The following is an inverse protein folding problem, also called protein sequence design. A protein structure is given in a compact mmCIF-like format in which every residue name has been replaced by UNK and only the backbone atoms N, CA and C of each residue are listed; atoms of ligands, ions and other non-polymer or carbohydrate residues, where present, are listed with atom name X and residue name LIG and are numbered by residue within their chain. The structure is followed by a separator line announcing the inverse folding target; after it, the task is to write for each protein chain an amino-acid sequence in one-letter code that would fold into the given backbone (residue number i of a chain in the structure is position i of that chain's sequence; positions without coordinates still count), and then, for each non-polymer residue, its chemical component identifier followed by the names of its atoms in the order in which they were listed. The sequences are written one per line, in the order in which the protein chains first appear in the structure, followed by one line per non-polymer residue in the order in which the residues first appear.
data_IF_523382128380
#
_entry.id   IF_523382128380
#
_cell.length_a   1.000
_cell.length_b   1.000
_cell.length_c   1.000
_cell.angle_alpha   90.00
_cell.angle_beta   90.00
_cell.angle_gamma   90.00
#
_symmetry.space_group_name_H-M   'P 1'
#
loop_
_entity.id
_entity.type
_entity.pdbx_description
1 polymer ?
#
# COMPACT_ATOMS: atom_id res chain seq x y z
N UNK A 1 29.07 21.62 -22.26
CA UNK A 1 28.08 20.85 -21.33
C UNK A 1 28.95 19.36 -21.57
N UNK A 2 28.98 18.78 -20.29
CA UNK A 2 29.87 17.41 -19.75
C UNK A 2 28.80 16.45 -19.99
N UNK A 3 28.69 15.47 -20.43
CA UNK A 3 27.53 14.28 -20.12
C UNK A 3 26.64 14.10 -18.36
N UNK A 4 25.97 14.20 -17.77
CA UNK A 4 25.55 13.93 -16.60
C UNK A 4 25.06 12.37 -16.33
N UNK A 5 25.62 11.89 -15.47
CA UNK A 5 25.44 10.61 -14.58
C UNK A 5 24.05 11.02 -13.60
N UNK A 6 23.49 10.04 -12.99
CA UNK A 6 22.38 10.18 -12.34
C UNK A 6 22.42 9.34 -10.98
N UNK A 7 22.59 9.69 -10.05
CA UNK A 7 22.38 8.77 -8.50
C UNK A 7 20.83 8.36 -8.15
N UNK A 8 20.51 7.65 -8.28
CA UNK A 8 19.50 6.92 -7.62
C UNK A 8 19.58 6.73 -6.06
N UNK A 9 18.14 6.80 -5.45
CA UNK A 9 17.87 6.62 -4.25
C UNK A 9 17.94 4.56 -3.99
N UNK A 10 17.98 3.68 -5.20
CA UNK A 10 17.90 2.67 -5.49
C UNK A 10 18.97 2.69 -4.47
N UNK A 11 19.02 1.12 -3.55
CA UNK A 11 19.89 0.65 -3.07
C UNK A 11 20.31 -0.80 -3.75
N UNK A 12 21.50 -0.78 -4.29
CA UNK A 12 21.54 -2.32 -5.02
C UNK A 12 21.97 -3.40 -3.93
N UNK A 13 22.27 -3.55 -2.75
CA UNK A 13 22.05 -5.17 -2.02
C UNK A 13 20.60 -5.22 -1.52
N UNK A 14 19.95 -3.60 -1.60
CA UNK A 14 18.27 -4.21 -1.09
C UNK A 14 17.87 -4.40 -2.32
N UNK A 15 18.05 -3.86 -3.87
CA UNK A 15 17.23 -4.23 -4.44
C UNK A 15 16.95 -5.48 -5.02
N UNK A 16 18.67 -6.14 -5.22
CA UNK A 16 18.84 -7.80 -5.05
C UNK A 16 17.81 -8.51 -4.56
N UNK A 17 18.27 -8.22 -2.84
CA UNK A 17 17.71 -9.19 -2.26
C UNK A 17 16.23 -8.61 -2.10
N UNK A 18 15.24 -8.03 -2.46
CA UNK A 18 14.28 -7.98 -2.70
C UNK A 18 14.12 -8.21 -4.20
N UNK A 19 14.68 -8.24 -5.39
CA UNK A 19 14.37 -9.23 -6.52
C UNK A 19 14.62 -10.79 -5.86
N UNK A 20 15.03 -10.89 -5.26
CA UNK A 20 15.78 -12.74 -5.11
C UNK A 20 14.07 -12.88 -4.25
N UNK A 21 13.66 -12.21 -3.27
CA UNK A 21 12.22 -12.97 -2.48
C UNK A 21 10.99 -12.91 -3.72
N UNK A 22 11.06 -11.52 -4.74
CA UNK A 22 10.05 -11.90 -5.49
C UNK A 22 9.93 -13.09 -6.43
N UNK A 23 11.45 -13.17 -7.24
CA UNK A 23 11.47 -14.33 -7.90
C UNK A 23 11.07 -15.30 -7.24
N UNK A 24 11.55 -15.96 -5.52
CA UNK A 24 10.74 -17.32 -5.26
C UNK A 24 9.85 -17.16 -4.60
N UNK A 25 8.97 -16.26 -4.96
CA UNK A 25 7.50 -15.84 -3.91
C UNK A 25 6.78 -15.49 -4.81
N UNK A 26 6.41 -15.22 -5.97
CA UNK A 26 5.57 -14.22 -6.90
C UNK A 26 5.47 -14.41 -8.03
N UNK A 27 4.62 -14.84 -8.97
CA UNK A 27 4.72 -14.78 -10.33
C UNK A 27 4.38 -13.34 -11.04
N UNK A 28 3.29 -12.78 -10.37
CA UNK A 28 2.90 -11.37 -11.35
C UNK A 28 3.05 -10.57 -9.80
N UNK A 29 3.11 -9.37 -10.06
CA UNK A 29 3.43 -8.04 -8.90
C UNK A 29 4.00 -7.42 -8.38
N UNK A 30 4.15 -6.78 -7.65
CA UNK A 30 5.59 -5.92 -7.26
C UNK A 30 5.38 -5.87 -5.58
N UNK A 31 7.07 -5.51 -5.68
CA UNK A 31 7.59 -4.80 -4.13
C UNK A 31 8.78 -3.69 -3.93
N UNK A 32 7.86 -3.30 -2.93
CA UNK A 32 8.13 -1.52 -2.57
C UNK A 32 8.63 -1.61 -1.36
N UNK A 33 10.27 -0.89 -1.25
CA UNK A 33 10.78 -0.63 0.02
C UNK A 33 11.00 0.37 -0.30
N UNK A 34 10.34 1.70 0.79
CA UNK A 34 10.76 3.13 1.15
C UNK A 34 11.84 3.27 2.23
N UNK A 35 12.72 3.96 2.48
CA UNK A 35 13.42 4.63 3.44
C UNK A 35 12.10 5.65 4.19
N UNK A 36 11.58 5.01 6.05
CA UNK A 36 10.72 5.73 5.93
C UNK A 36 11.02 7.30 6.54
N UNK A 37 12.03 7.04 6.93
CA UNK A 37 12.22 9.06 7.37
C UNK A 37 12.57 9.81 6.27
N UNK A 38 12.82 9.44 4.99
CA UNK A 38 13.05 10.18 3.96
C UNK A 38 11.76 9.74 2.77
N UNK A 39 11.11 9.06 2.50
CA UNK A 39 10.48 8.48 1.71
C UNK A 39 11.12 8.24 0.29
N UNK A 40 12.59 8.25 -0.02
CA UNK A 40 13.32 7.65 -0.83
C UNK A 40 13.31 6.39 -0.94
N UNK A 41 13.07 5.53 -2.27
CA UNK A 41 12.73 4.79 -3.08
C UNK A 41 14.27 3.89 -2.79
N UNK A 42 14.14 2.57 -2.11
CA UNK A 42 15.42 1.66 -1.55
C UNK A 42 15.42 0.39 -2.72
N UNK A 43 13.83 -0.01 -2.94
CA UNK A 43 13.80 -0.86 -3.93
C UNK A 43 12.49 -0.86 -4.67
N UNK A 44 12.07 -1.01 -5.96
CA UNK A 44 11.36 -1.02 -6.35
C UNK A 44 11.46 -2.26 -7.83
N UNK A 45 10.43 -3.69 -7.44
CA UNK A 45 10.40 -4.97 -8.16
C UNK A 45 9.33 -5.27 -8.62
N UNK A 46 9.06 -5.19 -9.88
CA UNK A 46 7.69 -5.47 -10.79
C UNK A 46 8.30 -6.91 -11.58
N UNK A 47 7.59 -8.28 -11.06
CA UNK A 47 7.33 -9.35 -11.54
C UNK A 47 6.10 -9.54 -12.63
N UNK A 48 6.16 -10.58 -13.72
CA UNK A 48 7.37 -10.63 -14.58
C UNK A 48 8.12 -9.07 -14.63
N UNK A 49 9.60 -9.69 -15.13
CA UNK A 49 10.18 -8.54 -15.80
C UNK A 49 10.55 -8.58 -17.28
N UNK A 50 10.89 -8.32 -18.19
CA UNK A 50 12.21 -8.18 -19.77
C UNK A 50 13.18 -8.55 -18.83
N UNK A 51 14.18 -9.38 -19.91
CA UNK A 51 15.23 -9.43 -20.24
C UNK A 51 15.56 -8.31 -20.81
N UNK A 52 16.65 -7.78 -20.59
CA UNK A 52 17.30 -6.19 -21.09
C UNK A 52 17.98 -6.99 -22.43
N UNK A 53 18.87 -7.94 -22.27
CA UNK A 53 19.55 -8.86 -23.60
C UNK A 53 18.73 -9.60 -24.61
N UNK A 54 17.51 -9.89 -24.01
CA UNK A 54 16.35 -10.43 -24.83
C UNK A 54 15.31 -9.91 -25.20
N UNK A 55 14.74 -8.58 -25.39
CA UNK A 55 13.69 -8.05 -25.16
C UNK A 55 12.92 -8.41 -26.94
N UNK A 56 13.11 -9.07 -27.60
CA UNK A 56 12.12 -9.71 -29.01
C UNK A 56 11.35 -10.75 -27.92
N UNK A 57 11.49 -11.97 -27.21
CA UNK A 57 10.67 -12.38 -26.75
C UNK A 57 9.81 -12.17 -25.57
N UNK A 58 10.78 -10.78 -25.03
CA UNK A 58 10.32 -10.06 -24.36
C UNK A 58 8.49 -9.17 -24.40
N UNK A 59 8.52 -9.01 -25.75
CA UNK A 59 7.65 -8.37 -26.43
C UNK A 59 6.42 -9.38 -26.63
N UNK A 60 7.07 -10.34 -27.14
CA UNK A 60 5.75 -11.34 -27.57
C UNK A 60 5.10 -12.33 -25.96
N UNK A 61 5.45 -11.77 -24.84
CA UNK A 61 5.36 -12.76 -23.68
C UNK A 61 3.81 -11.93 -22.86
N UNK A 62 3.01 -13.02 -23.07
CA UNK A 62 1.55 -12.64 -22.74
C UNK A 62 1.03 -11.87 -21.47
N UNK A 63 2.30 -12.20 -20.13
CA UNK A 63 2.46 -12.15 -18.60
C UNK A 63 2.89 -10.07 -19.12
N UNK A 64 3.07 -9.96 -19.93
CA UNK A 64 3.20 -7.56 -19.67
C UNK A 64 4.68 -7.99 -19.15
N UNK A 65 5.52 -8.51 -19.28
CA UNK A 65 7.10 -7.84 -18.34
C UNK A 65 7.73 -6.40 -18.80
N UNK A 66 6.67 -5.51 -19.24
CA UNK A 66 7.55 -4.19 -19.56
C UNK A 66 6.73 -3.24 -18.68
N UNK A 67 5.63 -4.07 -18.17
CA UNK A 67 4.60 -3.16 -17.00
C UNK A 67 5.67 -3.04 -15.95
N UNK A 68 5.45 -1.59 -15.71
CA UNK A 68 6.01 -1.68 -14.30
C UNK A 68 4.42 -1.35 -13.23
N UNK A 69 4.89 -2.55 -12.44
CA UNK A 69 3.74 -2.56 -11.72
C UNK A 69 3.49 -1.78 -10.46
N UNK A 70 4.36 -1.21 -9.82
CA UNK A 70 5.03 -0.71 -9.14
C UNK A 70 4.06 0.62 -9.26
N UNK A 71 3.90 1.30 -10.46
CA UNK A 71 3.17 2.50 -10.78
C UNK A 71 2.07 2.60 -11.22
N UNK A 72 1.58 1.18 -11.85
CA UNK A 72 -0.13 0.84 -12.30
C UNK A 72 -0.91 1.53 -11.14
N UNK A 73 -2.07 1.39 -11.79
CA UNK A 73 -3.59 1.41 -10.71
C UNK A 73 -3.90 0.38 -10.76
N UNK A 74 -4.42 0.18 -9.30
CA UNK A 74 -5.22 -1.36 -9.51
C UNK A 74 -6.20 -0.96 -8.06
N UNK A 75 -7.09 -2.31 -7.99
CA UNK A 75 -7.89 -1.39 -6.74
C UNK A 75 -7.49 -2.25 -5.20
N UNK A 76 -7.67 -1.48 -4.62
CA UNK A 76 -7.20 -1.33 -3.07
C UNK A 76 -7.22 -2.53 -2.03
N UNK A 77 -8.70 -2.41 -2.00
CA UNK A 77 -9.36 -3.22 -0.72
C UNK A 77 -8.68 -2.61 0.55
N UNK A 78 -9.01 -3.60 1.23
CA UNK A 78 -8.88 -3.05 2.82
C UNK A 78 -7.50 -2.58 3.47
N UNK A 79 -6.00 -2.81 2.50
CA UNK A 79 -5.12 -1.69 2.77
C UNK A 79 -5.63 -0.62 2.86
N UNK A 80 -6.63 -0.08 2.09
CA UNK A 80 -7.34 1.51 2.15
C UNK A 80 -7.77 1.88 3.76
N UNK A 81 -8.11 0.84 4.55
CA UNK A 81 -9.05 1.20 5.80
C UNK A 81 -8.37 2.18 6.97
N UNK A 82 -6.84 1.81 6.98
CA UNK A 82 -6.48 2.87 8.07
C UNK A 82 -5.98 4.50 7.43
N UNK A 83 -6.54 4.71 6.26
CA UNK A 83 -7.06 5.77 5.66
C UNK A 83 -8.54 6.75 6.60
N UNK A 84 -9.16 5.57 6.83
CA UNK A 84 -10.56 5.96 8.02
C UNK A 84 -9.74 6.09 8.92
N UNK A 85 -9.04 4.91 9.41
CA UNK A 85 -8.78 4.86 10.68
C UNK A 85 -8.01 6.26 11.34
N UNK A 86 -7.15 6.81 10.36
CA UNK A 86 -6.45 7.87 10.92
C UNK A 86 -7.71 9.39 10.79
N UNK A 87 -9.03 9.41 9.82
CA UNK A 87 -9.69 10.53 9.71
C UNK A 87 -10.69 10.17 10.89
N UNK A 88 -10.90 9.03 11.46
CA UNK A 88 -11.60 8.91 12.60
C UNK A 88 -10.80 9.33 14.01
N UNK A 89 -9.57 8.73 14.11
CA UNK A 89 -8.40 9.92 15.34
C UNK A 89 -8.38 11.13 14.96
N UNK A 90 -8.50 11.89 13.90
CA UNK A 90 -8.46 13.11 13.92
C UNK A 90 -9.51 13.78 14.28
N UNK A 91 -10.57 13.32 13.72
CA UNK A 91 -12.13 13.86 14.33
C UNK A 91 -12.38 13.52 15.94
N UNK A 92 -11.32 12.65 16.11
CA UNK A 92 -11.70 12.09 17.88
C UNK A 92 -12.70 10.95 17.93
N UNK A 93 -13.00 10.53 16.68
CA UNK A 93 -14.37 9.46 16.66
C UNK A 93 -13.58 8.09 16.98
N UNK A 94 -14.23 7.51 18.07
CA UNK A 94 -13.90 5.62 18.52
C UNK A 94 -15.18 4.89 18.70
N UNK A 95 -15.97 5.23 17.91
CA UNK A 95 -17.47 4.32 17.83
C UNK A 95 -16.71 2.93 18.19
N UNK A 96 -18.21 2.00 19.31
CA UNK A 96 -18.08 1.12 18.91
C UNK A 96 -19.47 0.12 17.93
N UNK A 97 -19.50 -0.82 17.34
CA UNK A 97 -20.34 -0.95 16.32
C UNK A 97 -20.87 -2.37 16.93
N UNK A 98 -21.77 -3.09 16.81
CA UNK A 98 -22.22 -4.81 16.78
C UNK A 98 -22.17 -5.23 15.02
N UNK A 99 -20.86 -6.04 14.93
CA UNK A 99 -20.32 -6.57 13.60
C UNK A 99 -21.72 -8.02 13.47
N UNK A 100 -22.24 -8.36 13.05
CA UNK A 100 -23.33 -9.18 13.02
C UNK A 100 -22.79 -10.25 11.84
N UNK A 101 -21.53 -10.16 11.03
CA UNK A 101 -20.88 -10.43 9.54
C UNK A 101 -21.67 -9.89 8.21
N UNK A 102 -22.18 -9.13 8.37
CA UNK A 102 -23.10 -8.27 7.25
C UNK A 102 -24.32 -6.85 7.63
N UNK A 103 -23.91 -6.01 7.32
CA UNK A 103 -24.64 -4.53 6.92
C UNK A 103 -25.02 -4.25 6.15
N UNK A 104 -26.82 -3.56 5.69
CA UNK A 104 -27.50 -3.10 5.16
C UNK A 104 -27.61 -1.70 4.65
N UNK A 105 -27.34 -1.25 3.41
CA UNK A 105 -27.32 -0.27 3.13
C UNK A 105 -28.28 -0.15 2.11
N UNK A 106 -29.25 1.03 1.96
CA UNK A 106 -30.40 1.26 0.79
C UNK A 106 -30.63 -0.29 0.29
N UNK A 107 -30.81 -1.40 0.53
CA UNK A 107 -31.29 -2.53 0.43
C UNK A 107 -30.14 -3.30 0.06
N UNK A 108 -28.63 -2.81 -0.21
CA UNK A 108 -27.79 -3.79 -0.77
C UNK A 108 -27.01 -4.52 0.84
N UNK A 109 -26.45 -5.57 0.25
CA UNK A 109 -25.97 -6.17 1.60
C UNK A 109 -24.62 -6.33 1.09
N UNK A 110 -23.90 -5.94 2.38
CA UNK A 110 -22.57 -5.74 2.08
C UNK A 110 -21.70 -6.91 3.33
N UNK A 111 -21.02 -7.48 3.23
CA UNK A 111 -20.43 -8.71 3.57
C UNK A 111 -19.08 -8.41 4.36
N UNK A 112 -18.53 -9.08 5.37
CA UNK A 112 -17.35 -9.03 6.23
C UNK A 112 -16.88 -10.60 5.55
N UNK A 113 -15.93 -11.01 5.29
CA UNK A 113 -15.14 -12.15 4.54
C UNK A 113 -15.57 -13.36 5.41
N UNK A 114 -16.02 -13.97 4.29
CA UNK A 114 -17.02 -15.58 4.81
C UNK A 114 -18.05 -14.96 5.66
N UNK A 115 -18.58 -13.89 5.35
CA UNK A 115 -19.89 -13.47 6.33
C UNK A 115 -19.85 -13.78 8.27
N UNK A 116 -18.64 -13.66 8.25
CA UNK A 116 -18.02 -13.94 10.08
C UNK A 116 -18.81 -12.58 10.67
N UNK A 117 -19.23 -13.08 12.01
CA UNK A 117 -19.73 -12.05 12.62
C UNK A 117 -18.66 -11.78 13.54
N UNK A 118 -18.37 -10.48 14.01
CA UNK A 118 -16.83 -10.39 14.47
C UNK A 118 -17.59 -9.49 16.19
N UNK A 119 -18.98 -9.50 16.28
CA UNK A 119 -19.49 -9.47 17.92
C UNK A 119 -19.03 -7.64 17.66
N UNK A 120 -18.96 -7.24 18.92
CA UNK A 120 -18.13 -6.24 19.41
C UNK A 120 -17.18 -5.50 18.67
N UNK A 121 -16.99 -4.63 18.18
CA UNK A 121 -16.09 -4.08 17.46
C UNK A 121 -15.85 -2.54 17.62
N UNK A 122 -14.54 -2.21 18.46
CA UNK A 122 -14.28 -1.17 18.39
C UNK A 122 -13.22 -0.82 16.90
N UNK A 123 -12.16 0.07 16.77
CA UNK A 123 -11.47 0.88 15.83
C UNK A 123 -10.05 -0.19 15.87
N UNK A 124 -9.33 -0.31 17.40
CA UNK A 124 -8.43 -1.32 17.49
C UNK A 124 -9.05 -2.90 16.72
N UNK A 125 -9.98 -3.55 17.11
CA UNK A 125 -10.21 -4.78 17.04
C UNK A 125 -11.10 -4.38 15.14
N UNK A 126 -11.58 -4.04 14.98
CA UNK A 126 -11.97 -3.91 13.43
C UNK A 126 -10.82 -3.41 12.16
N UNK A 127 -9.07 -3.17 12.99
CA UNK A 127 -8.78 -3.44 12.03
C UNK A 127 -7.71 -4.87 11.78
N UNK A 128 -7.79 -5.01 12.98
CA UNK A 128 -7.40 -6.40 13.53
C UNK A 128 -8.24 -7.74 12.43
N UNK A 129 -9.27 -7.59 12.51
CA UNK A 129 -10.44 -8.58 12.01
C UNK A 129 -10.38 -7.86 10.66
N UNK A 130 -10.35 -6.53 10.48
CA UNK A 130 -10.56 -6.35 8.58
C UNK A 130 -12.22 -6.14 8.96
N UNK A 131 -12.56 -6.05 9.62
CA UNK A 131 -13.94 -5.54 9.83
C UNK A 131 -14.37 -4.69 9.01
N UNK A 132 -15.48 -5.53 7.60
CA UNK A 132 -16.50 -4.40 6.79
C UNK A 132 -17.20 -3.36 7.10
N UNK A 133 -18.01 -4.33 8.14
CA UNK A 133 -19.66 -3.74 8.55
C UNK A 133 -19.16 -2.38 9.82
N UNK A 134 -17.73 -3.04 10.10
CA UNK A 134 -17.54 -1.66 10.78
C UNK A 134 -16.82 -0.49 10.29
N UNK A 135 -15.89 -0.53 9.37
CA UNK A 135 -15.80 0.83 8.33
C UNK A 135 -16.54 1.73 7.43
N UNK A 136 -17.61 0.47 7.13
CA UNK A 136 -18.63 1.20 6.58
C UNK A 136 -19.31 2.14 7.67
N UNK A 137 -19.97 1.91 8.65
CA UNK A 137 -21.01 2.55 9.68
C UNK A 137 -19.76 3.71 9.83
N UNK A 138 -18.44 3.70 10.25
CA UNK A 138 -17.09 5.03 10.59
C UNK A 138 -17.33 5.54 9.37
N UNK A 139 -17.35 5.36 8.00
CA UNK A 139 -17.36 5.87 6.32
C UNK A 139 -18.67 6.52 6.73
N UNK A 140 -19.99 6.35 7.12
CA UNK A 140 -21.24 7.16 7.10
C UNK A 140 -21.06 7.88 8.28
N UNK A 141 -20.68 7.94 8.89
CA UNK A 141 -20.05 9.01 10.19
C UNK A 141 -19.33 10.10 10.07
N UNK A 142 -18.16 9.66 9.39
CA UNK A 142 -17.36 10.83 8.58
C UNK A 142 -17.74 11.49 7.78
N UNK A 143 -18.67 10.96 6.86
CA UNK A 143 -19.01 11.44 5.75
C UNK A 143 -17.99 11.31 4.75
N UNK A 144 -18.93 11.86 3.47
CA UNK A 144 -18.37 11.60 2.08
C UNK A 144 -16.96 13.30 1.73
N UNK A 145 -17.11 13.72 2.23
CA UNK A 145 -16.12 14.99 2.18
C UNK A 145 -15.18 14.50 2.70
N UNK A 146 -15.39 14.51 4.09
CA UNK A 146 -14.09 13.80 4.93
C UNK A 146 -12.98 12.64 4.83
N UNK A 147 -13.87 11.28 4.05
CA UNK A 147 -13.25 10.73 3.47
C UNK A 147 -12.41 10.87 2.08
N UNK A 148 -12.90 11.85 1.51
CA UNK A 148 -11.87 12.51 0.15
C UNK A 148 -11.35 13.00 0.19
N UNK A 149 -11.20 13.91 1.11
CA UNK A 149 -10.18 14.80 2.09
C UNK A 149 -9.45 14.12 2.71
N UNK A 150 -9.22 13.30 3.05
CA UNK A 150 -8.17 12.44 3.74
C UNK A 150 -7.78 11.48 2.86
N UNK A 151 -8.42 10.88 1.72
CA UNK A 151 -8.11 10.16 0.93
C UNK A 151 -6.60 10.93 0.15
N UNK A 152 -7.09 12.18 -0.09
CA UNK A 152 -6.28 12.89 -1.22
C UNK A 152 -4.74 13.89 -0.06
N UNK A 153 -5.21 14.06 1.36
CA UNK A 153 -4.20 13.93 1.82
C UNK A 153 -3.10 13.22 2.17
N UNK A 154 -3.50 11.69 1.83
CA UNK A 154 -2.51 10.65 1.99
C UNK A 154 -1.97 10.54 0.31
N UNK A 155 -2.28 11.12 -0.34
CA UNK A 155 -1.89 11.66 -1.94
C UNK A 155 -2.43 10.50 -3.00
N UNK A 156 -3.93 10.12 -2.12
CA UNK A 156 -4.55 9.31 -3.54
C UNK A 156 -5.34 10.43 -4.44
N UNK A 157 -5.56 9.62 -5.49
CA UNK A 157 -6.37 10.51 -6.64
C UNK A 157 -5.44 11.51 -7.39
N UNK A 158 -3.92 11.48 -7.39
CA UNK A 158 -2.98 12.24 -7.69
C UNK A 158 -2.17 11.65 -8.60
N UNK A 159 -1.25 12.15 -9.44
CA UNK A 159 -0.39 11.37 -10.00
C UNK A 159 1.02 11.57 -9.31
N UNK A 160 1.75 10.78 -9.19
CA UNK A 160 3.01 10.74 -8.03
C UNK A 160 4.52 10.83 -8.28
N UNK A 161 4.71 12.40 -9.09
CA UNK A 161 6.09 12.09 -9.71
C UNK A 161 7.50 11.88 -8.91
N UNK A 162 8.28 10.83 -9.34
CA UNK A 162 9.34 10.51 -8.72
C UNK A 162 10.58 10.98 -9.53
N UNK A 163 10.83 11.03 -10.79
CA UNK A 163 11.71 12.33 -11.36
C UNK A 163 10.76 12.67 -12.93
N UNK A 164 11.96 13.99 -13.29
CA UNK A 164 11.33 14.15 -14.94
C UNK A 164 10.88 12.55 -15.87
N UNK A 165 9.61 13.20 -16.17
CA UNK A 165 8.90 12.16 -17.02
C UNK A 165 9.00 11.01 -16.60
N UNK A 166 8.68 10.25 -15.38
CA UNK A 166 8.73 9.47 -14.53
C UNK A 166 8.15 9.55 -13.31
N UNK A 167 6.75 8.88 -13.07
CA UNK A 167 5.81 9.19 -12.43
C UNK A 167 4.77 8.12 -12.02
N UNK A 168 4.20 7.29 -10.96
CA UNK A 168 2.73 6.57 -10.69
C UNK A 168 1.52 7.16 -11.24
N UNK A 169 1.01 6.31 -11.58
CA UNK A 169 -0.72 6.71 -12.12
C UNK A 169 -1.37 7.54 -10.87
N UNK A 170 -2.05 8.29 -11.39
CA UNK A 170 -2.87 9.17 -10.54
C UNK A 170 -3.87 8.36 -9.41
N UNK A 171 -4.45 7.11 -10.11
CA UNK A 171 -5.21 6.17 -9.39
C UNK A 171 -6.36 7.06 -9.78
N UNK A 172 -8.03 6.45 -9.16
CA UNK A 172 -8.99 6.91 -9.33
C UNK A 172 -9.35 7.11 -7.90
N UNK A 173 -10.39 8.29 -7.60
CA UNK A 173 -11.22 8.31 -6.36
C UNK A 173 -12.70 8.46 -6.95
N UNK A 174 -13.27 8.29 -6.23
CA UNK A 174 -14.88 8.20 -6.60
C UNK A 174 -15.27 10.14 -6.30
N UNK A 175 -15.97 10.10 -7.19
CA UNK A 175 -16.53 11.48 -7.34
C UNK A 175 -17.45 11.76 -6.30
N UNK A 176 -17.96 13.17 -5.87
CA UNK A 176 -18.75 13.31 -4.81
C UNK A 176 -20.35 12.92 -5.34
N UNK A 177 -20.29 13.16 -6.53
CA UNK A 177 -21.85 12.77 -7.19
C UNK A 177 -21.83 10.82 -7.03
N UNK A 178 -21.02 9.95 -6.93
CA UNK A 178 -21.02 8.57 -7.48
C UNK A 178 -20.84 8.63 -5.18
N UNK A 179 -20.45 9.13 -4.48
CA UNK A 179 -20.76 9.07 -3.20
C UNK A 179 -21.80 9.65 -2.28
N UNK A 180 -22.24 10.43 -2.91
CA UNK A 180 -24.23 10.86 -2.91
C UNK A 180 -24.96 9.71 -2.70
N UNK A 181 -24.25 8.45 -3.22
CA UNK A 181 -25.08 6.95 -2.90
C UNK A 181 -24.98 6.45 -1.41
N UNK A 182 -25.33 5.79 -0.91
CA UNK A 182 -24.92 5.39 0.23
C UNK A 182 -24.34 3.86 -0.17
N UNK A 183 -24.71 3.11 -1.11
CA UNK A 183 -23.74 2.10 -1.48
C UNK A 183 -22.19 2.58 -2.38
N UNK A 184 -22.18 3.37 -2.82
CA UNK A 184 -20.81 3.72 -3.43
C UNK A 184 -20.19 4.29 -2.08
N UNK A 185 -20.72 4.73 -0.85
CA UNK A 185 -20.18 5.44 0.29
C UNK A 185 -19.51 4.23 0.91
N UNK A 186 -20.50 3.21 0.96
CA UNK A 186 -20.07 1.81 1.72
C UNK A 186 -19.14 1.56 1.14
N UNK A 187 -18.91 0.95 -0.11
CA UNK A 187 -17.41 0.73 -0.54
C UNK A 187 -16.61 1.30 -1.02
N UNK A 188 -16.33 2.70 -0.67
CA UNK A 188 -15.17 3.86 -0.75
C UNK A 188 -14.62 3.27 0.71
N UNK A 189 -15.37 3.30 1.74
CA UNK A 189 -15.47 3.07 3.63
C UNK A 189 -14.63 1.71 3.54
N UNK A 190 -14.27 0.78 2.91
CA UNK A 190 -13.52 -0.25 3.18
C UNK A 190 -12.59 -0.96 1.99
N UNK A 191 -12.66 0.44 0.89
CA UNK A 191 -11.25 0.46 -0.41
C UNK A 191 -12.09 -0.75 -1.53
N UNK A 192 -13.55 -0.49 -1.57
CA UNK A 192 -13.90 -0.90 -3.38
C UNK A 192 -14.41 0.11 -3.82
N UNK A 193 -15.45 -0.29 -4.97
CA UNK A 193 -15.68 0.57 -5.87
C UNK A 193 -15.45 1.14 -6.99
N UNK A 194 -15.58 2.12 -7.33
CA UNK A 194 -14.20 3.16 -8.16
C UNK A 194 -12.92 3.49 -7.72
N UNK A 195 -12.21 3.41 -6.44
CA UNK A 195 -11.01 3.65 -6.02
C UNK A 195 -10.06 2.53 -6.57
N UNK A 196 -8.92 3.39 -7.38
CA UNK A 196 -8.04 2.50 -7.73
C UNK A 196 -6.69 3.61 -7.12
N UNK A 197 -5.30 2.94 -7.11
CA UNK A 197 -4.62 3.17 -6.56
C UNK A 197 -3.46 2.35 -7.13
N UNK A 198 -2.46 3.33 -7.41
CA UNK A 198 -0.73 2.38 -7.41
C UNK A 198 -0.02 2.33 -6.42
N UNK A 199 0.42 0.74 -6.08
CA UNK A 199 1.16 0.54 -5.32
C UNK A 199 2.20 1.45 -4.49
N UNK A 200 3.08 2.59 -4.97
CA UNK A 200 3.58 3.56 -5.16
C UNK A 200 2.93 4.81 -4.13
N UNK A 201 1.63 4.99 -4.32
CA UNK A 201 0.74 5.68 -3.11
C UNK A 201 0.53 4.83 -2.35
N UNK A 202 -0.34 3.89 -2.46
CA UNK A 202 0.19 2.88 -1.00
C UNK A 202 0.74 2.72 -0.10
N UNK A 203 2.40 3.07 -0.95
CA UNK A 203 3.50 2.90 -0.44
C UNK A 203 3.43 4.16 0.93
N UNK A 204 3.37 4.91 0.11
CA UNK A 204 3.36 6.59 0.61
C UNK A 204 1.74 7.06 1.91
N UNK A 205 1.58 6.31 1.65
CA UNK A 205 0.35 6.87 2.69
C UNK A 205 0.71 5.83 3.96
N UNK A 206 1.28 4.21 3.70
CA UNK A 206 1.85 3.59 5.07
C UNK A 206 2.98 4.19 5.15
N UNK A 207 3.81 5.03 4.58
CA UNK A 207 4.87 5.72 5.66
C UNK A 207 4.76 6.89 6.06
N UNK A 208 3.59 7.48 5.54
CA UNK A 208 3.04 8.52 6.50
C UNK A 208 2.99 8.11 7.90
N UNK A 209 2.46 7.28 7.79
CA UNK A 209 1.71 6.58 9.49
C UNK A 209 3.10 6.17 10.00
N UNK A 210 4.15 5.51 9.29
CA UNK A 210 5.09 4.77 9.96
C UNK A 210 6.23 6.25 10.02
N UNK A 211 6.26 7.23 9.81
CA UNK A 211 6.96 8.80 9.53
C UNK A 211 5.82 9.59 10.61
N UNK A 212 5.71 9.55 11.37
CA UNK A 212 5.04 10.32 12.54
C UNK A 212 3.53 11.39 11.90
N UNK A 213 3.12 10.46 11.20
CA UNK A 213 1.95 11.45 9.80
C UNK A 213 2.66 12.15 9.06
N UNK A 214 3.38 12.61 8.97
CA UNK A 214 4.23 13.40 7.56
C UNK A 214 4.09 12.66 6.37
N UNK A 215 3.23 13.24 5.79
CA UNK A 215 3.57 12.48 3.79
C UNK A 215 4.79 13.47 3.50
N UNK A 216 5.54 12.45 3.12
CA UNK A 216 6.62 12.86 2.15
C UNK A 216 5.96 11.70 0.62
N UNK A 217 6.55 12.61 -0.70
CA UNK A 217 6.34 12.17 -1.49
C UNK A 217 8.00 11.02 -1.98
N UNK A 218 7.26 10.24 -2.37
CA UNK A 218 8.55 9.02 -2.82
C UNK A 218 9.45 9.63 -3.89
N UNK A 219 10.21 9.17 -4.04
CA UNK A 219 11.18 9.79 -5.14
C UNK A 219 12.73 8.58 -5.08
N UNK A 220 12.82 8.65 -6.41
CA UNK A 220 14.52 7.88 -7.44
C UNK A 220 15.55 8.25 -7.40
N UNK A 221 15.49 9.88 -7.60
CA UNK A 221 16.66 10.38 -7.81
C UNK A 221 16.81 11.44 -7.06
N UNK A 222 18.36 11.32 -6.60
CA UNK A 222 19.39 11.62 -5.46
C UNK A 222 19.63 12.59 -6.02
N UNK A 223 20.98 12.79 -6.87
CA UNK A 223 21.61 13.71 -7.40
C UNK A 223 22.08 13.43 -8.73
N UNK A 224 22.60 14.78 -9.16
CA UNK A 224 22.84 14.56 -10.90
C UNK A 224 24.71 14.36 -10.37
N UNK A 225 25.47 13.91 -11.42
CA UNK A 225 26.74 13.27 -11.27
C UNK A 225 27.32 14.16 -12.92
N UNK A 226 29.01 14.02 -12.29
CA UNK A 226 29.59 14.55 -13.51
C UNK A 226 30.31 12.98 -13.98
N UNK A 227 29.85 12.54 -15.34
CA UNK A 227 30.18 11.47 -16.31
C UNK A 227 31.63 10.75 -16.10
N UNK A 228 32.09 11.50 -15.74
CA UNK A 228 33.96 11.74 -15.99
C UNK A 228 34.51 11.50 -14.54
N UNK A 229 33.77 12.28 -13.34
CA UNK A 229 34.48 11.82 -12.06
C UNK A 229 34.11 11.23 -11.09
N UNK A 230 32.51 11.43 -11.72
CA UNK A 230 31.50 9.96 -10.65
C UNK A 230 31.25 11.19 -9.74
N UNK A 231 31.42 12.58 -9.16
CA UNK A 231 31.26 13.03 -8.03
C UNK A 231 29.44 13.81 -8.84
N UNK A 232 29.04 14.33 -7.51
CA UNK A 232 27.35 15.02 -7.45
C UNK A 232 28.28 16.22 -7.92
N UNK A 233 27.02 16.78 -8.79
CA UNK A 233 27.31 18.47 -9.46
C UNK A 233 26.18 19.02 -8.72
N UNK A 234 25.21 18.09 -8.25
CA UNK A 234 24.02 18.95 -8.34
C UNK A 234 23.24 17.52 -7.09
N UNK A 235 22.92 18.16 -5.68
CA UNK A 235 22.35 17.34 -4.89
C UNK A 235 20.98 17.80 -5.24
N UNK A 236 19.77 17.03 -5.86
CA UNK A 236 18.56 17.69 -5.38
C UNK A 236 17.83 17.33 -4.36
N UNK A 237 16.86 18.68 -4.32
CA UNK A 237 16.15 18.78 -2.86
C UNK A 237 15.02 18.44 -3.18
N UNK A 238 14.41 17.79 -2.40
CA UNK A 238 12.97 17.25 -1.91
C UNK A 238 12.38 17.98 -1.33
N UNK A 239 10.54 18.09 -2.09
CA UNK A 239 9.63 18.83 -0.93
C UNK A 239 9.83 18.50 0.65
N UNK A 240 9.70 19.37 1.64
CA UNK A 240 9.49 19.45 2.97
C UNK A 240 8.33 18.36 3.31
N UNK A 241 8.47 17.69 4.04
CA UNK A 241 6.85 16.42 4.51
C UNK A 241 6.13 18.02 4.70
N UNK A 242 4.18 17.49 4.87
CA UNK A 242 3.70 18.03 4.98
C UNK A 242 2.79 16.61 6.28
N UNK A 243 2.16 17.37 7.47
CA UNK A 243 1.86 16.97 8.36
C UNK A 243 0.25 16.52 7.91
N UNK A 244 -0.17 15.19 8.01
CA UNK A 244 -1.32 14.80 7.42
C UNK A 244 -2.34 14.31 9.07
N UNK A 245 -1.48 14.02 9.45
CA UNK A 245 -2.42 13.76 10.56
C UNK A 245 -1.20 13.68 12.07
N UNK A 246 -1.72 14.13 13.10
CA UNK A 246 -1.13 14.24 14.56
C UNK A 246 0.18 13.17 14.76
N UNK A 247 1.41 13.69 15.35
CA UNK A 247 2.75 12.88 15.57
C UNK A 247 1.72 11.59 16.93
N UNK A 248 0.69 11.95 17.84
CA UNK A 248 0.09 11.03 18.82
C UNK A 248 -1.20 9.83 17.91
N UNK A 249 -1.82 10.47 16.66
CA UNK A 249 -2.64 9.48 16.66
C UNK A 249 -2.15 8.61 15.60
N UNK A 250 -0.80 9.10 14.81
CA UNK A 250 0.19 8.60 14.13
C UNK A 250 0.74 6.79 14.77
N UNK A 251 0.95 7.23 16.22
CA UNK A 251 1.51 6.20 16.91
C UNK A 251 0.57 5.34 17.38
N UNK A 252 -0.69 5.63 17.85
CA UNK A 252 -1.85 5.12 17.94
C UNK A 252 -2.34 4.23 16.53
N UNK A 253 -2.28 4.66 15.93
CA UNK A 253 -2.42 3.82 14.48
C UNK A 253 -1.27 2.98 14.28
N UNK A 254 0.06 3.36 14.20
CA UNK A 254 1.18 2.22 14.03
C UNK A 254 0.51 0.89 15.04
N UNK A 255 0.41 1.49 16.76
CA UNK A 255 0.35 0.14 17.58
C UNK A 255 -1.25 -0.56 16.84
N UNK A 256 -2.17 -0.40 16.39
CA UNK A 256 -2.87 -1.34 16.01
C UNK A 256 -2.96 -1.71 15.03
N UNK A 257 -1.71 -0.96 14.01
CA UNK A 257 -0.96 -1.88 12.84
C UNK A 257 0.10 -3.10 13.69
N UNK A 258 0.67 -2.78 14.27
CA UNK A 258 1.20 -4.16 15.22
C UNK A 258 0.23 -5.20 15.81
N UNK A 259 -0.58 -4.93 16.53
CA UNK A 259 -1.76 -5.53 16.42
C UNK A 259 -2.03 -6.50 15.61
N UNK A 260 -2.41 -5.82 14.05
CA UNK A 260 -3.26 -6.67 13.16
C UNK A 260 -2.05 -7.64 12.81
N UNK A 261 -0.93 -7.36 12.64
CA UNK A 261 0.40 -8.20 12.87
C UNK A 261 0.41 -9.33 13.83
N UNK A 262 0.34 -9.30 15.05
CA UNK A 262 0.37 -9.84 16.20
C UNK A 262 -0.69 -11.23 16.60
N UNK A 263 -1.61 -10.61 16.28
CA UNK A 263 -3.28 -11.12 16.52
C UNK A 263 -4.12 -11.18 15.56
N UNK A 264 -3.88 -10.47 14.38
CA UNK A 264 -4.98 -10.31 13.37
C UNK A 264 -5.01 -10.77 12.51
N UNK A 265 -5.27 -10.63 11.21
CA UNK A 265 -5.05 -11.17 9.72
C UNK A 265 -3.69 -11.39 8.96
N UNK A 266 -2.77 -10.80 10.03
CA UNK A 266 -1.40 -10.63 8.94
C UNK A 266 -0.66 -11.21 9.91
N UNK A 267 -0.77 -12.65 10.71
CA UNK A 267 0.23 -13.37 11.48
C UNK A 267 1.18 -13.75 11.05
N UNK A 268 0.99 -13.97 9.32
CA UNK A 268 2.38 -14.90 9.01
C UNK A 268 3.65 -13.52 8.88
N UNK A 269 3.67 -12.49 8.88
CA UNK A 269 4.38 -11.42 9.00
C UNK A 269 5.04 -11.02 10.61
N UNK A 270 4.59 -11.93 12.18
CA UNK A 270 4.64 -11.89 13.02
C UNK A 270 5.89 -12.81 13.12
N UNK A 271 6.40 -12.48 14.41
CA UNK A 271 7.76 -13.11 14.34
C UNK A 271 9.19 -12.64 13.79
N UNK A 272 8.94 -11.41 13.43
CA UNK A 272 9.96 -10.77 13.14
C UNK A 272 11.32 -9.91 14.12
N UNK A 273 12.69 -10.13 13.78
CA UNK A 273 13.35 -9.31 15.02
C UNK A 273 12.45 -8.08 14.89
N UNK A 274 12.77 -7.05 15.83
CA UNK A 274 11.77 -5.57 16.45
C UNK A 274 10.53 -5.79 16.53
N UNK A 275 10.08 -6.66 15.54
CA UNK A 275 8.69 -6.46 15.68
C UNK A 275 8.32 -5.82 13.87
N UNK A 276 6.87 -5.59 13.36
CA UNK A 276 6.67 -5.60 12.51
C UNK A 276 5.07 -4.53 12.75
N UNK A 277 4.59 -3.73 11.66
CA UNK A 277 3.11 -3.61 12.03
C UNK A 277 2.47 -3.13 10.24
N UNK A 278 1.53 -3.67 9.82
CA UNK A 278 0.65 -3.91 8.55
C UNK A 278 -0.51 -4.12 8.78
N UNK A 279 -1.32 -4.21 7.49
CA UNK A 279 -2.80 -4.59 7.03
C UNK A 279 -2.35 -4.97 5.58
N UNK A 280 -3.36 -6.34 5.54
CA UNK A 280 -3.93 -7.27 4.65
C UNK A 280 -4.80 -6.64 4.42
N UNK A 281 -5.01 -6.68 2.45
CA UNK A 281 -6.21 -6.56 1.77
C UNK A 281 -6.30 -7.58 0.24
N UNK A 282 -7.31 -7.77 0.22
CA UNK A 282 -7.81 -8.60 -1.01
C UNK A 282 -8.91 -7.61 -1.69
N UNK A 283 -9.20 -7.17 -3.15
CA UNK A 283 -9.64 -6.61 -3.70
C UNK A 283 -10.13 -7.74 -5.00
N UNK A 284 -11.31 -7.35 -5.18
CA UNK A 284 -12.10 -7.85 -6.48
C UNK A 284 -11.44 -7.08 -7.56
N UNK A 285 -11.27 -7.86 -8.56
CA UNK A 285 -11.10 -7.39 -9.91
C UNK A 285 -12.19 -7.10 -10.83
N UNK A 286 -13.29 -7.70 -10.95
CA UNK A 286 -14.24 -8.41 -11.48
C UNK A 286 -13.29 -8.92 -12.95
N UNK A 287 -12.60 -9.52 -12.67
CA UNK A 287 -12.05 -10.80 -13.87
C UNK A 287 -11.99 -11.83 -13.50
N UNK A 288 -12.23 -12.83 -14.23
CA UNK A 288 -12.45 -14.01 -14.17
C UNK A 288 -11.87 -15.11 -14.58
N UNK A 289 -11.37 -16.27 -14.49
CA UNK A 289 -10.81 -17.71 -15.24
C UNK A 289 -12.07 -18.18 -16.11
N UNK A 290 -11.33 -18.76 -17.33
CA UNK A 290 -12.42 -19.30 -18.07
C UNK A 290 -13.35 -20.62 -17.07
N UNK A 291 -12.69 -21.00 -15.79
CA UNK A 291 -13.52 -21.67 -15.20
C UNK A 291 -14.94 -20.86 -14.09
N UNK A 292 -14.50 -19.58 -13.99
CA UNK A 292 -15.53 -19.09 -13.31
C UNK A 292 -14.88 -17.93 -12.21
N UNK A 293 -13.83 -18.87 -11.43
CA UNK A 293 -12.93 -17.89 -10.36
C UNK A 293 -12.82 -16.75 -10.59
N UNK A 294 -12.61 -15.50 -9.44
CA UNK A 294 -12.45 -14.47 -9.51
C UNK A 294 -11.27 -14.49 -9.48
N UNK A 295 -10.57 -13.37 -10.01
CA UNK A 295 -8.87 -12.82 -10.29
C UNK A 295 -9.29 -11.69 -8.79
N UNK A 296 -8.12 -11.65 -7.64
CA UNK A 296 -8.01 -11.22 -6.80
C UNK A 296 -6.48 -10.08 -7.13
N UNK A 297 -6.95 -8.44 -6.59
CA UNK A 297 -5.63 -7.88 -6.03
C UNK A 297 -4.79 -8.46 -4.69
N UNK A 298 -3.79 -9.42 -4.32
CA UNK A 298 -3.60 -9.25 -2.57
C UNK A 298 -2.47 -8.67 -2.26
N UNK A 299 -2.63 -7.65 -1.29
CA UNK A 299 -2.17 -6.44 -0.43
C UNK A 299 -1.44 -6.87 0.88
N UNK A 300 -0.53 -6.89 0.90
CA UNK A 300 0.23 -6.53 2.31
C UNK A 300 0.83 -4.95 2.27
N UNK A 301 0.52 -4.28 3.09
CA UNK A 301 1.75 -2.80 2.97
C UNK A 301 1.70 -3.03 4.72
N UNK A 302 2.99 -2.34 5.16
CA UNK A 302 3.22 -1.94 6.46
C UNK A 302 4.50 -1.67 6.86
N UNK A 303 5.21 -1.37 7.99
CA UNK A 303 6.40 -0.90 8.40
C UNK A 303 7.49 -2.14 9.35
N UNK A 304 8.20 -1.88 9.12
CA UNK A 304 9.39 -2.49 10.21
C UNK A 304 11.02 -1.68 10.34
N UNK A 305 11.42 -2.24 11.57
CA UNK A 305 10.67 -2.42 12.98
C UNK A 305 9.53 -1.89 13.36
N UNK A 306 8.51 -2.21 14.61
CA UNK A 306 7.50 -1.55 14.90
C UNK A 306 7.59 -0.70 15.85
N UNK A 307 8.59 -0.37 16.47
CA UNK A 307 8.61 0.80 17.21
C UNK A 307 9.65 2.00 16.82
N UNK A 308 10.61 1.73 15.64
CA UNK A 308 11.44 2.85 14.95
C UNK A 308 11.13 2.16 13.53
N UNK A 309 9.95 2.24 12.76
CA UNK A 309 10.21 1.74 11.65
C UNK A 309 11.11 2.60 10.06
N UNK A 310 11.95 1.94 9.76
CA UNK A 310 13.26 1.87 8.66
C UNK A 310 12.92 1.98 7.91
N UNK A 311 12.12 0.50 7.60
CA UNK A 311 11.60 0.67 6.37
C UNK A 311 9.95 0.64 5.86
N UNK A 312 9.23 0.66 5.25
CA UNK A 312 7.85 0.89 4.39
C UNK A 312 7.92 -0.01 3.27
N UNK A 313 6.99 -0.86 3.41
CA UNK A 313 7.04 -2.08 2.60
C UNK A 313 5.46 -2.41 2.03
N UNK A 314 5.82 -2.55 0.64
CA UNK A 314 4.49 -2.84 0.10
C UNK A 314 4.15 -4.48 -0.74
N UNK A 315 3.87 -4.93 -0.82
CA UNK A 315 3.38 -6.24 -1.35
C UNK A 315 1.78 -6.16 -2.64
N UNK A 316 2.08 -6.02 -3.76
CA UNK A 316 1.24 -7.29 -4.26
C UNK A 316 1.11 -7.92 -5.12
N UNK A 317 0.23 -8.69 -5.42
CA UNK A 317 0.23 -10.08 -6.45
C UNK A 317 -0.90 -9.34 -6.71
N UNK A 318 -0.80 -9.44 -8.33
CA UNK A 318 -2.21 -8.39 -9.11
C UNK A 318 -2.97 -9.79 -9.74
N UNK A 319 -4.10 -9.77 -10.46
CA UNK A 319 -4.79 -10.87 -10.66
C UNK A 319 -4.30 -12.38 -10.16
N UNK A 320 -4.66 -12.45 -9.24
CA UNK A 320 -4.04 -13.64 -7.90
C UNK A 320 -5.84 -14.72 -8.52
N UNK A 321 -5.40 -15.93 -8.25
CA UNK A 321 -6.23 -16.56 -8.12
C UNK A 321 -5.85 -17.85 -7.17
N UNK A 322 -5.00 -18.40 -6.91
CA UNK A 322 -4.19 -19.01 -5.93
C UNK A 322 -2.38 -18.49 -5.65
N UNK A 323 -1.93 -18.32 -4.81
CA UNK A 323 -0.78 -18.11 -4.45
C UNK A 323 0.15 -18.93 -3.17
N UNK A 324 1.22 -18.94 -3.89
CA UNK A 324 1.81 -20.30 -2.73
C UNK A 324 2.51 -19.38 -1.30
N UNK A 325 2.34 -18.28 -1.18
CA UNK A 325 2.08 -17.28 -0.08
C UNK A 325 1.35 -16.47 0.06
N UNK A 326 1.39 -15.73 1.07
CA UNK A 326 0.59 -14.36 1.44
C UNK A 326 1.84 -13.41 1.39
N UNK A 327 0.62 -11.94 0.76
CA UNK A 327 1.59 -11.06 1.06
C UNK A 327 1.89 -10.82 2.22
N UNK A 328 1.55 -11.28 3.50
CA UNK A 328 1.90 -10.85 4.85
C UNK A 328 3.59 -12.06 5.07
N UNK A 329 3.43 -13.19 4.64
CA UNK A 329 4.31 -14.00 4.38
C UNK A 329 5.57 -13.85 3.63
N UNK A 330 5.43 -12.72 2.10
CA UNK A 330 6.06 -12.24 1.25
C UNK A 330 6.96 -10.91 2.16
N UNK A 331 6.32 -10.56 3.02
CA UNK A 331 6.51 -9.22 3.60
C UNK A 331 7.98 -9.30 4.52
N UNK A 332 7.28 -10.45 5.20
CA UNK A 332 8.31 -11.34 6.47
C UNK A 332 9.32 -11.47 5.85
N UNK A 333 9.50 -12.39 4.77
CA UNK A 333 10.87 -12.83 3.73
C UNK A 333 11.78 -11.67 3.09
N UNK A 334 10.76 -10.11 2.68
CA UNK A 334 11.54 -9.15 2.92
C UNK A 334 12.43 -8.56 3.24
N UNK A 335 11.36 -8.38 4.84
CA UNK A 335 12.38 -8.14 6.66
C UNK A 335 13.65 -8.97 6.73
N UNK A 336 13.60 -9.84 6.57
CA UNK A 336 14.37 -11.02 6.72
C UNK A 336 15.68 -10.85 5.68
N UNK A 337 15.51 -10.43 4.59
CA UNK A 337 16.26 -10.11 3.69
C UNK A 337 16.72 -9.08 3.31
N UNK A 338 16.11 -8.04 3.92
CA UNK A 338 16.93 -6.50 4.60
C UNK A 338 17.77 -6.23 5.93
N UNK A 339 17.30 -7.10 6.79
CA UNK A 339 18.18 -7.80 7.75
C UNK A 339 19.38 -8.33 7.88
N UNK A 340 19.49 -9.34 6.37
CA UNK A 340 20.86 -9.94 6.53
C UNK A 340 21.50 -8.64 5.58
N UNK A 341 20.79 -8.25 4.75
CA UNK A 341 21.71 -7.10 3.74
C UNK A 341 22.25 -5.54 4.30
N UNK A 342 22.46 -5.43 5.88
CA UNK A 342 22.90 -4.37 6.29
C UNK A 342 21.96 -3.58 6.50
#
# INVERSE_FOLDING_TARGET
SGALGVQLTISRPVQRAVEAVAASTMTSGCILVLDTATAAVRASVSVPCYDPENLADSLQAENSPFLNRALQSYAVGSVFKPVLAAAALEAGLQPVFECTGAVVVDGQIFRCAGGVPHGQVDLPAALEKSCNGYFIRLGQQLGAESLLDAAKDFGFGQSLPLAEGFAAEAGQLPTPQELAQSGQLANFSFGQGSLLAAPMQVAAMFNTIAADGVYRSPYVLQATLDETTGQPVETLSHPRGRRVISAQNAALLRAMLVQVVQQGTAQDAAGRSGGAGGKTGTAQTGQFTPEGTERCNLWFAGFWPAEKPRYTIVVLQDGAVHTAYSGAAIFAQVCNALEAAG
#
